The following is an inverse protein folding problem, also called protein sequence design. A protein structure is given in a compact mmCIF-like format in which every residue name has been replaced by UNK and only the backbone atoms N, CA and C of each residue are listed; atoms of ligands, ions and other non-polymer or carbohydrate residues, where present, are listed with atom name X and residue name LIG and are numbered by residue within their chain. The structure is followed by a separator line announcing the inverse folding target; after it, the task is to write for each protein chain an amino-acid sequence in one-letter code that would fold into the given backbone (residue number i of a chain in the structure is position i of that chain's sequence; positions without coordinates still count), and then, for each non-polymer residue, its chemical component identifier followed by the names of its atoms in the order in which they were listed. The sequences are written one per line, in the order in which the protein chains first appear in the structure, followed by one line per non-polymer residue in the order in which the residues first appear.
data_IF_252408290900
#
_entry.id   IF_252408290900
#
_cell.length_a   1.000
_cell.length_b   1.000
_cell.length_c   1.000
_cell.angle_alpha   90.00
_cell.angle_beta   90.00
_cell.angle_gamma   90.00
#
_symmetry.space_group_name_H-M   'P 1'
#
loop_
_entity.id
_entity.type
_entity.pdbx_description
1 polymer ?
#
# COMPACT_ATOMS: atom_id res chain seq x y z
N UNK A 1 5.00 -6.14 -6.81
CA UNK A 1 6.37 -6.39 -5.73
C UNK A 1 5.93 -6.49 -4.81
N UNK A 2 6.06 -7.61 -4.13
CA UNK A 2 5.33 -7.69 -2.68
C UNK A 2 6.24 -7.05 -1.45
N UNK A 3 5.74 -6.69 -0.65
CA UNK A 3 6.34 -6.12 0.75
C UNK A 3 5.86 -6.86 2.05
N UNK A 4 6.61 -6.54 3.05
CA UNK A 4 5.51 -6.99 4.28
C UNK A 4 5.40 -5.29 5.26
N UNK A 5 3.88 -5.57 5.76
CA UNK A 5 3.75 -4.71 7.08
C UNK A 5 4.67 -4.42 7.84
N UNK A 6 5.16 -3.47 8.37
CA UNK A 6 5.47 -3.29 10.09
C UNK A 6 4.28 -3.10 10.68
N UNK A 7 4.29 -3.17 11.99
CA UNK A 7 3.73 -2.87 13.01
C UNK A 7 3.18 -1.36 13.40
N UNK A 8 2.20 -1.48 13.27
CA UNK A 8 1.62 -0.05 13.14
C UNK A 8 1.57 0.94 11.80
N UNK A 9 1.96 -0.07 10.24
CA UNK A 9 2.16 0.43 9.21
C UNK A 9 0.50 0.98 8.62
N UNK A 10 0.29 1.52 7.76
CA UNK A 10 -1.16 2.10 6.98
C UNK A 10 -0.85 1.64 6.04
N UNK A 11 -1.92 1.70 4.85
CA UNK A 11 -1.71 2.00 3.35
C UNK A 11 -1.05 3.10 2.73
N UNK A 12 -1.38 4.09 3.64
CA UNK A 12 -0.97 5.54 3.17
C UNK A 12 0.56 5.41 2.97
N UNK A 13 0.93 4.75 4.66
CA UNK A 13 2.40 4.84 4.97
C UNK A 13 3.03 3.96 3.69
N UNK A 14 2.47 2.81 3.18
CA UNK A 14 3.56 2.11 2.56
C UNK A 14 3.58 2.93 1.43
N UNK A 15 1.94 3.27 0.73
CA UNK A 15 2.50 4.20 -0.45
C UNK A 15 3.20 5.16 -0.32
N UNK A 16 3.36 5.94 0.63
CA UNK A 16 4.00 6.66 0.65
C UNK A 16 5.89 6.60 0.50
N UNK A 17 6.09 5.70 1.33
CA UNK A 17 7.46 4.85 0.92
C UNK A 17 8.11 4.68 -0.27
N UNK A 18 7.03 3.92 -0.70
CA UNK A 18 7.28 3.10 -1.84
C UNK A 18 7.14 3.83 -3.71
N UNK A 19 6.03 4.87 -3.44
CA UNK A 19 5.79 5.56 -4.76
C UNK A 19 6.15 7.38 -4.38
N UNK A 20 6.11 7.47 -3.01
CA UNK A 20 6.00 8.78 -2.72
C UNK A 20 4.94 9.71 -2.95
N UNK A 21 3.62 8.94 -3.13
CA UNK A 21 2.95 9.96 -3.43
C UNK A 21 1.60 8.69 -2.81
N UNK A 22 0.53 9.70 -2.68
CA UNK A 22 -0.63 8.24 -1.87
C UNK A 22 -2.12 8.88 -2.88
N UNK A 23 -1.99 9.91 -3.76
CA UNK A 23 -3.50 10.34 -4.38
C UNK A 23 -3.40 9.53 -5.26
N UNK A 24 -4.51 8.65 -5.51
CA UNK A 24 -4.26 7.50 -7.09
C UNK A 24 -3.98 6.45 -6.62
N UNK A 25 -2.75 6.40 -5.79
CA UNK A 25 -2.33 5.13 -5.44
C UNK A 25 -2.54 4.32 -4.38
N UNK A 26 -3.68 4.69 -3.27
CA UNK A 26 -3.94 3.76 -2.39
C UNK A 26 -5.03 3.03 -3.21
N UNK A 27 -5.68 3.21 -4.18
CA UNK A 27 -7.17 2.71 -4.86
C UNK A 27 -6.35 1.84 -5.47
N UNK A 28 -4.90 1.44 -6.13
CA UNK A 28 -4.63 0.80 -6.67
C UNK A 28 -3.95 -0.40 -6.09
N UNK A 29 -3.25 -0.12 -4.79
CA UNK A 29 -3.12 -1.05 -3.88
C UNK A 29 -4.03 -1.54 -3.54
N UNK A 30 -5.04 -1.20 -2.81
CA UNK A 30 -6.04 -1.83 -2.47
C UNK A 30 -6.86 -2.61 -3.62
N UNK A 31 -6.87 -2.51 -5.01
CA UNK A 31 -7.48 -3.15 -6.05
C UNK A 31 -6.68 -4.17 -5.77
N UNK A 32 -5.26 -4.47 -5.86
CA UNK A 32 -4.60 -5.24 -6.06
C UNK A 32 -4.24 -6.54 -4.93
N UNK A 33 -5.02 -5.89 -3.76
CA UNK A 33 -5.13 -6.70 -2.50
C UNK A 33 -6.70 -6.78 -1.86
N UNK A 34 -7.21 -7.72 -2.74
CA UNK A 34 -8.55 -7.77 -1.77
C UNK A 34 -8.67 -8.25 -0.68
N UNK A 35 -8.98 -7.93 0.23
CA UNK A 35 -9.86 -7.76 1.76
C UNK A 35 -8.63 -6.73 2.37
N UNK A 36 -7.46 -6.24 1.93
CA UNK A 36 -6.81 -5.65 2.89
C UNK A 36 -7.12 -4.17 3.78
N UNK A 37 -8.67 -3.85 3.02
CA UNK A 37 -8.97 -2.62 3.46
C UNK A 37 -9.95 -3.37 4.84
N UNK A 38 -10.27 -4.45 4.67
CA UNK A 38 -10.85 -5.06 5.69
C UNK A 38 -9.95 -4.99 7.18
N UNK A 39 -8.65 -4.71 7.13
CA UNK A 39 -7.56 -4.52 8.33
C UNK A 39 -8.02 -3.51 8.95
N UNK A 40 -8.23 -2.42 8.73
CA UNK A 40 -8.75 -1.56 9.58
C UNK A 40 -7.68 0.19 8.77
N UNK A 41 -7.33 0.94 9.96
CA UNK A 41 -6.49 1.97 9.40
C UNK A 41 -5.12 1.44 10.13
N UNK A 42 -5.05 0.39 10.74
CA UNK A 42 -3.14 -0.27 11.08
C UNK A 42 -3.43 -1.77 10.05
N UNK A 43 -2.25 -2.09 9.42
CA UNK A 43 -2.02 -3.24 8.97
C UNK A 43 -1.31 -4.35 10.22
N UNK A 44 -1.65 -5.47 10.27
CA UNK A 44 -1.04 -6.30 11.39
C UNK A 44 0.91 -6.44 10.44
N UNK A 45 1.67 -6.60 11.80
CA UNK A 45 3.31 -7.03 11.47
C UNK A 45 3.16 -8.07 10.74
N UNK A 46 3.83 -7.90 9.71
CA UNK A 46 4.27 -8.99 8.62
C UNK A 46 3.45 -9.59 7.64
N UNK A 47 2.18 -8.40 7.31
CA UNK A 47 1.16 -8.89 6.37
C UNK A 47 2.13 -8.86 5.22
N UNK A 48 1.90 -9.77 4.31
CA UNK A 48 2.22 -9.21 2.99
C UNK A 48 1.47 -8.59 2.39
N UNK A 49 2.00 -7.33 1.64
CA UNK A 49 1.43 -6.37 0.43
C UNK A 49 1.75 -6.34 -0.59
N UNK A 50 1.00 -6.42 -1.98
CA UNK A 50 1.26 -6.59 -3.35
C UNK A 50 1.28 -5.11 -3.35
N UNK A 51 2.39 -4.81 -4.35
CA UNK A 51 2.49 -3.09 -4.85
C UNK A 51 2.27 -3.24 -6.28
N UNK A 52 1.20 -2.91 -6.76
CA UNK A 52 1.66 -2.99 -8.55
C UNK A 52 2.13 -1.78 -9.11
N UNK A 53 2.59 -2.34 -10.30
CA UNK A 53 3.62 -1.08 -10.94
C UNK A 53 3.05 -0.16 -11.30
N UNK A 54 2.79 1.19 -10.89
CA UNK A 54 2.34 2.20 -11.07
C UNK A 54 3.38 3.07 -11.40
N UNK A 55 3.12 3.83 -12.83
CA UNK A 55 3.87 4.60 -13.51
C UNK A 55 4.14 6.18 -12.72
N UNK A 56 5.11 6.38 -12.53
CA UNK A 56 5.34 7.67 -11.39
C UNK A 56 5.49 8.81 -12.51
N UNK A 57 4.65 9.05 -12.85
CA UNK A 57 4.23 10.42 -14.15
C UNK A 57 4.69 11.25 -13.14
N UNK A 58 6.09 11.98 -13.18
CA UNK A 58 6.10 13.47 -12.63
C UNK A 58 6.06 14.52 -13.43
N UNK A 59 4.84 15.12 -13.52
CA UNK A 59 4.64 15.84 -14.51
C UNK A 59 5.47 17.26 -13.72
#
# INVERSE_FOLDING_TARGET
MKIRAHQYDTVDALCWRHYGRTQGVTEQVLKANPGLAEHGPFLPHGLQVELPDIPTTTT
#
